data_IF_197324749812
#
_entry.id   IF_197324749812
#
_cell.length_a   1.000
_cell.length_b   1.000
_cell.length_c   1.000
_cell.angle_alpha   90.00
_cell.angle_beta   90.00
_cell.angle_gamma   90.00
#
_symmetry.space_group_name_H-M   'P 1'
#
loop_
_entity.id
_entity.type
_entity.pdbx_description
1 polymer ?
#
# COMPACT_ATOMS: atom_id res chain seq x y z
N UNK A 1 10.73 -24.45 1.98
CA UNK A 1 10.72 -23.60 0.54
C UNK A 1 9.98 -22.44 0.59
N UNK A 2 10.45 -21.01 0.68
CA UNK A 2 9.09 -19.86 0.40
C UNK A 2 10.23 -19.15 -0.44
N UNK A 3 9.88 -19.47 -1.82
CA UNK A 3 9.93 -18.52 -3.00
C UNK A 3 9.38 -17.36 -3.33
N UNK A 4 8.52 -17.04 -2.59
CA UNK A 4 7.94 -15.96 -2.95
C UNK A 4 7.98 -14.59 -1.81
N UNK A 5 8.77 -13.70 -2.68
CA UNK A 5 8.94 -12.55 -2.01
C UNK A 5 8.00 -11.40 -2.31
N UNK A 6 7.40 -10.61 -1.62
CA UNK A 6 6.28 -9.82 -1.63
C UNK A 6 6.97 -8.57 -2.38
N UNK A 7 8.44 -8.30 -2.14
CA UNK A 7 8.83 -7.10 -3.04
C UNK A 7 9.05 -6.82 -4.10
N UNK A 8 8.72 -8.29 -5.33
CA UNK A 8 8.48 -8.12 -6.45
C UNK A 8 7.18 -7.64 -6.77
N UNK A 9 6.36 -7.82 -5.77
CA UNK A 9 4.68 -7.35 -6.26
C UNK A 9 4.57 -5.62 -5.52
N UNK A 10 5.15 -6.13 -4.60
CA UNK A 10 4.71 -4.33 -3.75
C UNK A 10 4.74 -3.15 -4.40
N UNK A 11 3.18 -2.67 -3.93
CA UNK A 11 2.40 -1.38 -4.80
C UNK A 11 1.93 -1.74 -5.84
N UNK A 12 1.66 -3.22 -6.14
CA UNK A 12 0.56 -3.52 -7.19
C UNK A 12 -0.51 -2.96 -7.48
N UNK A 13 -1.32 -3.34 -8.76
CA UNK A 13 -2.55 -3.44 -8.17
C UNK A 13 -3.46 -3.46 -7.07
N UNK A 14 -3.01 -5.20 -6.75
CA UNK A 14 -3.85 -5.79 -5.68
C UNK A 14 -3.38 -5.44 -4.43
N UNK A 15 -2.02 -4.87 -4.02
CA UNK A 15 -1.78 -4.16 -3.04
C UNK A 15 -2.54 -2.91 -3.11
N UNK A 16 -2.84 -2.08 -4.00
CA UNK A 16 -3.72 -0.90 -4.15
C UNK A 16 -4.91 -1.15 -3.39
N UNK A 17 -5.76 -2.50 -4.15
CA UNK A 17 -7.38 -2.79 -3.47
C UNK A 17 -6.83 -2.94 -2.02
N UNK A 18 -6.40 -3.77 -1.63
CA UNK A 18 -5.91 -4.35 -0.64
C UNK A 18 -5.84 -3.34 0.75
N UNK A 19 -5.35 -2.14 0.48
CA UNK A 19 -4.78 -1.38 1.13
C UNK A 19 -6.03 -0.50 0.99
N UNK A 20 -6.62 -0.57 0.05
CA UNK A 20 -7.42 1.12 0.08
C UNK A 20 -8.57 0.45 0.66
N UNK A 21 -9.01 -1.04 0.87
CA UNK A 21 -10.25 -1.74 1.99
C UNK A 21 -9.55 -1.57 2.94
N UNK A 22 -8.53 -2.29 3.31
CA UNK A 22 -7.75 -1.70 5.13
C UNK A 22 -8.11 -0.74 5.80
N UNK A 23 -7.84 0.16 4.78
CA UNK A 23 -7.64 1.39 5.11
C UNK A 23 -8.64 2.39 5.72
N UNK A 24 -9.97 1.94 4.67
CA UNK A 24 -11.14 1.87 4.88
C UNK A 24 -11.82 1.92 6.46
N UNK A 25 -11.65 0.12 6.49
CA UNK A 25 -11.87 -0.55 7.47
C UNK A 25 -11.56 -0.10 8.76
N UNK A 26 -10.37 0.60 9.00
CA UNK A 26 -9.36 1.15 10.22
C UNK A 26 -9.95 2.03 9.95
N UNK A 27 -10.43 3.53 9.52
CA UNK A 27 -10.99 4.53 9.33
C UNK A 27 -12.54 4.24 10.08
N UNK A 28 -13.09 3.31 9.85
CA UNK A 28 -14.18 2.99 10.02
C UNK A 28 -14.67 2.30 11.68
N UNK A 29 -13.56 1.84 11.73
CA UNK A 29 -13.51 1.69 13.29
C UNK A 29 -13.07 2.38 14.37
N UNK A 30 -12.32 3.31 13.80
CA UNK A 30 -12.14 4.69 14.65
C UNK A 30 -12.98 5.36 15.17
N UNK A 31 -14.32 5.58 14.56
CA UNK A 31 -15.44 6.19 14.50
C UNK A 31 -16.28 6.11 16.10
N UNK A 32 -15.57 4.77 16.44
CA UNK A 32 -16.01 4.10 17.79
C UNK A 32 -14.95 4.38 19.13
N UNK A 33 -14.78 5.06 19.87
CA UNK A 33 -14.00 5.48 21.05
C UNK A 33 -13.53 4.29 21.44
N UNK A 34 -14.40 2.96 21.77
CA UNK A 34 -13.44 1.83 21.77
C UNK A 34 -12.32 1.43 21.15
N UNK A 35 -11.22 0.71 21.51
CA UNK A 35 -9.89 0.21 21.54
C UNK A 35 -10.28 -0.98 20.30
N UNK A 36 -9.69 -1.43 19.37
CA UNK A 36 -9.56 -2.76 18.62
C UNK A 36 -7.95 -3.14 18.32
N UNK A 37 -7.95 -4.56 18.09
CA UNK A 37 -7.17 -4.95 17.78
C UNK A 37 -7.18 -5.27 16.10
N UNK A 38 -5.67 -5.08 15.63
CA UNK A 38 -5.06 -5.17 14.40
C UNK A 38 -4.19 -6.44 14.19
N UNK A 39 -4.78 -7.50 13.08
CA UNK A 39 -4.32 -8.42 13.34
C UNK A 39 -3.54 -8.84 12.03
N UNK A 40 -2.63 -9.03 11.78
CA UNK A 40 -1.92 -9.45 10.36
C UNK A 40 -1.40 -10.76 10.63
N UNK A 41 -1.61 -11.77 9.50
CA UNK A 41 -1.57 -13.03 9.50
C UNK A 41 -0.35 -13.60 8.73
N UNK A 42 -0.28 -12.78 7.70
CA UNK A 42 0.73 -12.70 6.36
C UNK A 42 1.56 -11.65 6.72
N UNK A 43 1.79 -10.63 7.22
CA UNK A 43 2.42 -9.32 7.57
C UNK A 43 3.77 -9.03 6.51
N UNK A 44 4.24 -9.93 6.07
CA UNK A 44 5.50 -9.76 5.18
C UNK A 44 6.57 -8.57 6.04
N UNK A 45 7.06 -7.79 5.44
CA UNK A 45 8.55 -6.75 5.56
C UNK A 45 8.08 -5.91 6.51
N UNK A 46 6.74 -5.30 6.26
CA UNK A 46 5.95 -4.31 6.70
C UNK A 46 6.05 -3.06 5.37
N UNK A 47 7.84 -2.85 5.20
CA UNK A 47 7.80 -1.48 3.89
C UNK A 47 8.72 -2.58 2.70
N UNK A 48 8.38 -2.14 1.67
CA UNK A 48 9.30 -2.44 0.49
C UNK A 48 9.93 -1.16 -0.04
N UNK A 49 11.09 -1.32 -0.63
CA UNK A 49 11.87 -0.59 -1.82
C UNK A 49 11.57 -0.53 -3.07
N UNK A 50 10.50 0.31 -3.15
CA UNK A 50 9.80 0.39 -5.32
C UNK A 50 11.04 0.66 -6.25
N UNK A 51 12.20 0.76 -5.69
CA UNK A 51 13.35 1.63 -6.58
C UNK A 51 14.08 0.57 -6.57
N UNK A 52 14.11 -0.91 -5.88
CA UNK A 52 15.36 -1.41 -5.38
C UNK A 52 15.41 -2.51 -6.30
N UNK A 53 16.24 -3.90 -6.11
CA UNK A 53 16.38 -4.64 -7.24
C UNK A 53 15.19 -5.50 -7.35
N UNK A 54 14.61 -6.16 -6.55
CA UNK A 54 13.46 -6.65 -6.90
C UNK A 54 12.33 -6.08 -7.33
N UNK A 55 11.68 -5.06 -7.05
CA UNK A 55 10.42 -4.22 -7.07
C UNK A 55 10.82 -3.64 -9.37
N UNK A 56 12.81 -3.38 -9.16
CA UNK A 56 12.50 -2.90 -10.70
C UNK A 56 12.72 -4.13 -11.49
N UNK A 57 12.78 -5.44 -11.51
CA UNK A 57 12.54 -6.76 -12.17
C UNK A 57 11.78 -6.48 -12.53
N UNK A 58 10.45 -6.86 -12.07
CA UNK A 58 9.05 -6.38 -12.24
C UNK A 58 8.16 -5.64 -12.87
N UNK A 59 8.70 -4.24 -11.98
CA UNK A 59 7.97 -3.21 -12.20
C UNK A 59 6.63 -2.67 -12.16
N UNK A 60 5.96 -3.73 -11.38
CA UNK A 60 4.02 -3.60 -11.19
C UNK A 60 3.66 -2.58 -10.24
N UNK A 61 4.69 -1.93 -9.45
CA UNK A 61 3.98 -0.56 -8.65
C UNK A 61 4.17 0.28 -9.92
N UNK A 62 4.74 0.10 -11.22
CA UNK A 62 4.06 1.48 -11.92
C UNK A 62 3.33 1.53 -12.76
N UNK A 63 2.53 0.13 -12.52
CA UNK A 63 1.03 -0.01 -13.10
C UNK A 63 -0.19 0.23 -11.75
N UNK A 64 0.44 0.04 -10.67
CA UNK A 64 -0.27 0.31 -9.81
C UNK A 64 0.00 1.62 -8.77
N UNK A 65 1.14 1.82 -7.53
CA UNK A 65 0.30 2.57 -6.88
C UNK A 65 1.35 4.58 -7.58
N UNK A 66 1.93 4.07 -8.39
CA UNK A 66 2.57 4.98 -8.80
C UNK A 66 1.96 6.17 -9.82
N UNK A 67 1.09 5.22 -10.19
CA UNK A 67 -0.27 5.77 -11.18
C UNK A 67 -1.33 6.17 -10.74
N UNK A 68 -1.55 6.49 -8.64
CA UNK A 68 -2.15 6.71 -8.00
C UNK A 68 -1.94 8.60 -7.58
N UNK A 69 -0.56 7.76 -7.45
CA UNK A 69 0.20 9.07 -6.74
C UNK A 69 0.65 10.23 -7.80
N UNK A 70 0.76 9.65 -8.55
CA UNK A 70 0.66 10.97 -10.29
C UNK A 70 -0.30 11.08 -10.66
N UNK A 71 -1.32 11.03 -9.70
CA UNK A 71 -2.72 11.43 -10.84
C UNK A 71 -2.74 12.48 -10.05
N UNK A 72 -3.63 13.89 -11.17
CA UNK A 72 -3.48 14.93 -10.78
C UNK A 72 -4.82 15.02 -10.27
N UNK A 73 -5.93 14.31 -10.14
CA UNK A 73 -6.66 14.51 -9.05
C UNK A 73 -7.04 13.40 -8.62
N UNK A 74 -6.44 12.42 -7.76
CA UNK A 74 -6.39 11.53 -6.83
C UNK A 74 -8.12 11.59 -6.13
N UNK A 75 -8.30 9.89 -6.24
CA UNK A 75 -10.09 9.34 -5.96
C UNK A 75 -9.80 10.40 -3.87
N UNK A 76 -11.11 11.06 -4.65
CA UNK A 76 -11.44 11.65 -2.58
C UNK A 76 -12.21 11.17 -2.03
N UNK A 77 -11.82 11.05 -1.00
CA UNK A 77 -11.92 10.55 0.60
C UNK A 77 -10.80 10.30 1.38
N UNK A 78 -10.99 9.43 2.49
CA UNK A 78 -10.13 9.49 3.32
C UNK A 78 -9.29 8.49 3.58
N UNK A 79 -9.29 8.08 1.96
CA UNK A 79 -8.51 6.96 1.41
C UNK A 79 -6.68 7.54 1.55
N UNK A 80 -6.00 6.81 2.78
CA UNK A 80 -4.72 7.21 3.19
C UNK A 80 -3.63 6.96 1.93
N UNK A 81 -3.94 6.17 1.32
CA UNK A 81 -3.75 6.10 -0.36
C UNK A 81 -2.42 7.64 -0.99
N UNK A 82 -4.37 8.13 -1.01
CA UNK A 82 -4.35 9.24 -1.51
C UNK A 82 -2.94 10.47 -1.45
N UNK A 83 -2.84 10.25 -0.15
CA UNK A 83 -2.37 11.53 0.56
C UNK A 83 -0.94 11.00 0.33
N UNK A 84 -0.59 11.67 -0.98
CA UNK A 84 0.65 12.49 -1.45
C UNK A 84 1.91 12.33 -0.14
N UNK A 85 2.21 11.52 -0.28
CA UNK A 85 3.81 11.45 1.36
C UNK A 85 5.03 11.65 0.38
N UNK A 86 5.61 12.98 0.40
CA UNK A 86 6.85 13.18 -0.60
C UNK A 86 7.77 12.09 -0.03
N UNK A 87 7.82 11.80 1.53
CA UNK A 87 8.57 11.22 1.53
C UNK A 87 8.89 9.45 1.70
N UNK A 88 7.60 8.89 1.28
CA UNK A 88 7.18 7.82 0.57
C UNK A 88 7.41 7.27 -0.83
N UNK A 89 7.55 8.71 -1.40
CA UNK A 89 8.13 8.76 -2.80
C UNK A 89 9.38 8.38 -3.40
N UNK A 90 10.48 8.39 -2.14
CA UNK A 90 11.37 9.00 -2.20
C UNK A 90 12.51 7.33 -1.88
N UNK A 91 11.60 6.39 -1.19
CA UNK A 91 12.35 5.11 -0.31
C UNK A 91 11.94 4.23 -1.17
#
# INVERSE_FOLDING_TARGET
>A
MLSYRHSFHAGNHADVLKHSVQSLIIEHLKEKEKNFLYLDTHAGAGRYQLRGEHAGRTGEYLAGIAKIWQADNPPQGNLPLSRRNKSMQQR
#
